data_IF_998254084706
#
_entry.id   IF_998254084706
#
_cell.length_a   1.000
_cell.length_b   1.000
_cell.length_c   1.000
_cell.angle_alpha   90.00
_cell.angle_beta   90.00
_cell.angle_gamma   90.00
#
_symmetry.space_group_name_H-M   'P 1'
#
loop_
_entity.id
_entity.type
_entity.pdbx_description
1 polymer ?
#
# COMPACT_ATOMS: atom_id res chain seq x y z
N UNK A 1 14.79 4.66 -5.47
CA UNK A 1 15.11 6.02 -4.86
C UNK A 1 13.49 6.12 -4.87
N UNK A 2 13.16 6.70 -3.79
CA UNK A 2 11.59 6.80 -3.47
C UNK A 2 11.30 8.17 -3.45
N UNK A 3 10.27 9.03 -4.30
CA UNK A 3 10.03 10.53 -4.71
C UNK A 3 10.36 10.90 -5.45
N UNK A 4 10.72 10.05 -6.80
CA UNK A 4 10.70 10.69 -8.25
C UNK A 4 9.66 11.43 -8.77
N UNK A 5 8.40 11.18 -8.30
CA UNK A 5 7.50 11.80 -8.43
C UNK A 5 7.30 13.12 -8.05
N UNK A 6 7.55 13.51 -6.68
CA UNK A 6 7.96 14.81 -6.04
C UNK A 6 8.80 15.94 -6.66
N UNK A 7 9.46 15.66 -7.32
CA UNK A 7 10.42 16.32 -8.67
C UNK A 7 9.50 17.57 -9.20
N UNK A 8 8.13 17.22 -9.37
CA UNK A 8 7.49 18.16 -10.81
C UNK A 8 6.96 19.52 -9.87
N UNK A 9 6.63 20.15 -10.64
CA UNK A 9 6.17 21.39 -9.47
C UNK A 9 4.66 21.29 -9.03
N UNK A 10 4.07 21.77 -7.68
CA UNK A 10 3.42 21.93 -6.72
C UNK A 10 3.35 20.56 -6.29
N UNK A 11 4.05 19.40 -6.68
CA UNK A 11 4.33 18.17 -5.93
C UNK A 11 4.46 17.98 -4.38
N UNK A 12 5.27 19.29 -4.67
CA UNK A 12 5.62 19.14 -2.32
C UNK A 12 4.62 19.86 -1.90
N UNK A 13 3.93 20.92 -2.34
CA UNK A 13 2.87 21.42 -1.90
C UNK A 13 1.48 20.39 -1.31
N UNK A 14 1.13 19.48 -2.49
CA UNK A 14 0.11 18.61 -2.64
C UNK A 14 0.31 17.50 -1.58
N UNK A 15 1.76 16.74 -1.62
CA UNK A 15 2.45 16.30 -0.45
C UNK A 15 2.25 16.67 1.08
N UNK A 16 2.48 17.90 1.47
CA UNK A 16 2.34 18.76 2.40
C UNK A 16 0.86 18.84 2.81
N UNK A 17 -0.41 18.78 1.72
CA UNK A 17 -1.51 19.01 2.15
C UNK A 17 -1.84 18.11 2.10
N UNK A 18 -1.62 16.44 1.60
CA UNK A 18 -1.98 15.31 1.99
C UNK A 18 -1.27 14.78 3.10
N UNK A 19 -0.39 15.12 3.71
CA UNK A 19 0.01 14.82 4.89
C UNK A 19 -0.33 15.68 6.39
N UNK A 20 -1.04 16.83 5.92
CA UNK A 20 -1.45 17.84 6.93
C UNK A 20 -3.29 17.86 7.23
N UNK A 21 -3.36 17.44 6.27
CA UNK A 21 -5.45 17.71 6.07
C UNK A 21 -6.23 16.40 5.84
N UNK A 22 -5.19 15.45 6.22
CA UNK A 22 -5.55 13.69 5.71
C UNK A 22 -6.00 13.74 7.03
N UNK A 23 -7.57 13.10 7.49
CA UNK A 23 -8.32 12.23 8.30
C UNK A 23 -8.45 11.08 7.80
N UNK A 24 -7.78 9.84 8.92
CA UNK A 24 -8.33 8.84 8.67
C UNK A 24 -9.30 7.97 8.81
N UNK A 25 -10.21 7.71 7.44
CA UNK A 25 -11.35 6.79 7.90
C UNK A 25 -11.06 5.64 8.74
N UNK A 26 -11.71 5.63 9.99
CA UNK A 26 -11.66 4.58 10.91
C UNK A 26 -12.49 3.38 10.39
N UNK A 27 -11.47 2.25 9.13
CA UNK A 27 -12.51 1.55 8.70
C UNK A 27 -11.95 -0.21 9.13
N UNK A 28 -10.88 -0.04 10.23
CA UNK A 28 -10.53 -1.39 10.53
C UNK A 28 -11.38 -2.38 10.30
N UNK A 29 -12.46 -2.39 11.26
CA UNK A 29 -13.98 -2.94 11.69
C UNK A 29 -14.46 -3.07 11.00
N UNK A 30 -14.35 -2.56 9.40
CA UNK A 30 -15.11 -2.54 8.25
C UNK A 30 -15.17 -3.32 7.65
N UNK A 31 -13.80 -3.62 7.79
CA UNK A 31 -12.41 -4.46 6.34
C UNK A 31 -13.64 -5.93 5.98
N UNK A 32 -13.91 -6.51 6.82
CA UNK A 32 -14.86 -7.78 6.62
C UNK A 32 -16.34 -7.36 5.92
N UNK A 33 -16.37 -6.30 5.73
CA UNK A 33 -17.59 -6.06 4.69
C UNK A 33 -17.17 -6.28 3.04
N UNK A 34 -15.92 -5.94 2.80
CA UNK A 34 -15.25 -6.19 1.33
C UNK A 34 -15.99 -8.00 0.94
N UNK A 35 -16.72 -7.95 0.48
CA UNK A 35 -17.11 -9.29 0.08
C UNK A 35 -16.06 -9.78 -1.50
N UNK A 36 -15.32 -9.30 -1.93
CA UNK A 36 -14.79 -9.31 -3.28
C UNK A 36 -13.06 -9.62 -3.41
N UNK A 37 -13.01 -10.83 -3.72
CA UNK A 37 -11.29 -11.20 -3.74
C UNK A 37 -10.25 -10.02 -3.32
N UNK A 38 -9.04 -10.15 -3.00
CA UNK A 38 -8.60 -8.76 -2.43
C UNK A 38 -6.94 -9.58 -1.78
N UNK A 39 -6.30 -8.33 -2.79
CA UNK A 39 -4.75 -8.83 -2.05
C UNK A 39 -3.74 -7.34 -1.35
N UNK A 40 -3.27 -7.48 -0.49
CA UNK A 40 -2.96 -7.13 0.58
C UNK A 40 -0.72 -6.86 -0.24
N UNK A 41 -0.42 -5.82 -0.53
CA UNK A 41 1.05 -5.72 -0.62
C UNK A 41 1.66 -4.42 0.30
N UNK A 42 2.60 -4.50 0.91
CA UNK A 42 3.45 -3.83 1.70
C UNK A 42 4.95 -3.73 1.57
N UNK A 43 6.02 -2.75 1.70
CA UNK A 43 7.10 -2.75 2.26
C UNK A 43 7.72 -3.24 3.98
N UNK A 44 8.68 -4.23 4.00
CA UNK A 44 8.92 -4.12 4.96
C UNK A 44 9.73 -3.56 5.86
N UNK A 45 10.53 -2.31 5.10
CA UNK A 45 11.13 -0.96 5.58
C UNK A 45 10.66 0.29 5.32
N UNK A 46 9.16 -0.03 5.55
CA UNK A 46 7.82 1.07 5.31
C UNK A 46 7.97 1.79 7.12
N UNK A 47 7.84 3.31 7.11
CA UNK A 47 8.22 3.78 8.06
C UNK A 47 7.23 5.03 8.24
N UNK A 48 6.24 4.97 7.19
CA UNK A 48 4.63 5.56 7.34
C UNK A 48 3.90 4.75 7.51
N UNK A 49 3.65 3.39 7.20
CA UNK A 49 2.57 2.46 7.63
C UNK A 49 3.30 0.84 8.45
N UNK A 50 2.78 1.08 9.21
CA UNK A 50 3.32 0.18 10.13
C UNK A 50 3.08 -1.55 9.66
N UNK A 51 3.97 -2.85 9.52
CA UNK A 51 3.84 -3.86 9.44
C UNK A 51 2.54 -4.38 10.35
N UNK A 52 1.77 -4.10 10.98
CA UNK A 52 1.01 -4.52 11.78
C UNK A 52 -0.26 -4.38 11.46
N UNK A 53 -0.42 -2.75 10.50
CA UNK A 53 -1.25 -2.60 9.42
C UNK A 53 -1.99 -3.41 8.28
N UNK A 54 -0.86 -3.97 8.10
CA UNK A 54 -1.01 -4.62 6.74
C UNK A 54 -0.91 -5.87 6.74
N UNK A 55 -1.02 -6.39 8.55
CA UNK A 55 -1.33 -7.66 8.97
C UNK A 55 -2.85 -7.70 9.03
N UNK A 56 -3.58 -6.45 9.98
CA UNK A 56 -4.79 -6.31 10.25
C UNK A 56 -5.29 -5.91 8.97
N UNK A 57 -4.95 -5.60 7.96
CA UNK A 57 -5.80 -5.07 6.71
C UNK A 57 -6.19 -6.93 5.75
N UNK A 58 -4.81 -7.50 5.85
CA UNK A 58 -4.75 -8.45 5.66
C UNK A 58 -5.74 -10.04 6.03
N UNK A 59 -5.96 -9.75 7.19
CA UNK A 59 -6.40 -10.59 8.19
C UNK A 59 -8.36 -9.95 8.11
N UNK A 60 -8.09 -8.95 8.13
CA UNK A 60 -9.95 -8.05 8.11
C UNK A 60 -10.35 -8.39 6.44
N UNK A 61 -9.63 -8.37 5.35
CA UNK A 61 -9.87 -8.77 4.29
C UNK A 61 -10.23 -10.35 4.04
N UNK A 62 -9.63 -10.90 4.46
CA UNK A 62 -9.20 -12.33 4.19
C UNK A 62 -8.41 -12.97 2.83
N UNK A 63 -7.59 -11.77 2.92
CA UNK A 63 -6.22 -11.60 1.65
C UNK A 63 -5.21 -12.02 1.94
N UNK A 64 -4.85 -12.54 1.01
CA UNK A 64 -3.28 -12.47 0.66
C UNK A 64 -2.47 -11.74 1.03
N UNK A 65 -1.23 -11.89 1.91
CA UNK A 65 -0.46 -10.27 2.57
C UNK A 65 1.00 -10.83 1.49
N UNK A 66 1.39 -9.87 0.64
CA UNK A 66 2.83 -9.69 0.00
C UNK A 66 3.42 -8.65 0.92
N UNK A 67 4.59 -9.14 1.52
CA UNK A 67 5.63 -8.23 2.42
C UNK A 67 7.04 -8.21 1.42
N UNK A 68 7.52 -7.14 1.01
CA UNK A 68 8.49 -7.26 0.10
C UNK A 68 9.90 -6.56 0.92
N UNK A 69 10.68 -7.46 1.31
CA UNK A 69 12.20 -6.98 1.37
C UNK A 69 12.64 -5.65 0.75
N UNK A 70 13.40 -5.17 1.53
CA UNK A 70 14.10 -3.71 0.33
C UNK A 70 13.23 -2.70 -0.15
N UNK A 71 11.54 -2.73 0.32
CA UNK A 71 11.04 -2.00 -0.05
C UNK A 71 10.04 -1.31 1.41
N UNK A 72 10.12 -0.24 0.91
CA UNK A 72 9.35 1.06 2.28
C UNK A 72 8.06 1.15 1.46
N UNK A 73 7.51 3.18 2.05
CA UNK A 73 6.02 3.33 1.85
C UNK A 73 5.48 2.65 0.57
N UNK A 74 6.34 3.02 -0.63
CA UNK A 74 6.11 3.08 -2.09
C UNK A 74 6.24 1.97 -2.96
N UNK A 75 6.32 0.57 -2.82
CA UNK A 75 6.68 -0.62 -3.03
C UNK A 75 6.33 -0.78 -4.44
N UNK A 76 5.18 -0.07 -5.19
CA UNK A 76 5.24 0.29 -6.69
C UNK A 76 5.97 0.86 -7.13
N UNK A 77 6.68 1.36 -6.82
CA UNK A 77 7.85 3.01 -7.56
C UNK A 77 8.63 2.07 -6.93
N UNK A 78 9.31 1.72 -6.30
CA UNK A 78 10.75 0.85 -5.72
C UNK A 78 11.20 -0.26 -6.34
N UNK A 79 9.78 -1.53 -6.65
CA UNK A 79 9.85 -2.29 -7.17
C UNK A 79 8.80 -2.76 -8.14
N UNK A 80 8.63 -1.89 -9.08
CA UNK A 80 7.62 -2.04 -9.97
C UNK A 80 7.07 -3.47 -10.69
N UNK A 81 8.26 -4.15 -10.88
CA UNK A 81 8.30 -5.08 -11.56
C UNK A 81 7.40 -6.60 -10.71
N UNK A 82 8.22 -6.64 -9.42
CA UNK A 82 7.38 -7.39 -8.60
C UNK A 82 5.73 -6.89 -8.14
N UNK A 83 5.57 -5.91 -7.57
CA UNK A 83 4.44 -5.38 -7.48
C UNK A 83 3.09 -5.83 -8.82
N UNK A 84 3.95 -5.00 -9.55
CA UNK A 84 3.47 -5.59 -11.21
C UNK A 84 2.80 -7.45 -11.70
N UNK A 85 3.62 -7.89 -11.00
CA UNK A 85 3.54 -9.27 -11.31
C UNK A 85 2.65 -9.83 -10.17
N UNK A 86 2.51 -9.35 -8.54
CA UNK A 86 1.47 -9.78 -7.99
C UNK A 86 0.10 -9.18 -8.79
N UNK A 87 0.18 -8.19 -8.72
CA UNK A 87 -1.44 -7.52 -9.29
C UNK A 87 -1.54 -8.20 -10.34
N UNK A 88 -1.09 -9.06 -11.52
CA UNK A 88 -1.52 -9.68 -12.86
C UNK A 88 -1.86 -10.69 -12.36
N UNK A 89 -0.91 -11.71 -11.39
CA UNK A 89 -1.22 -12.82 -10.85
C UNK A 89 -2.47 -12.98 -10.15
N UNK A 90 -2.74 -11.81 -9.17
CA UNK A 90 -4.34 -11.94 -8.52
C UNK A 90 -5.22 -11.77 -9.83
N UNK A 91 -4.98 -10.46 -10.28
CA UNK A 91 -5.96 -10.67 -11.60
C UNK A 91 -6.71 -11.65 -12.36
N UNK A 92 -5.61 -12.82 -12.79
CA UNK A 92 -5.79 -13.85 -13.78
C UNK A 92 -6.40 -14.95 -12.84
N UNK A 93 -6.28 -15.15 -11.99
CA UNK A 93 -5.95 -16.28 -10.79
C UNK A 93 -5.24 -17.35 -10.97
N UNK A 94 -3.79 -16.70 -11.06
CA UNK A 94 -2.73 -17.20 -11.20
C UNK A 94 -1.77 -17.53 -10.24
#
# INVERSE_FOLDING_TARGET
ETGRCLRAPGTAEALWHLTTTWEPAQVADRLGEVGVPAVVIGGIDDRIVSLDAHHTAAEGLGAELHLLEGAGHAPHEQQPGVVAGIIRDFVTGL
#
